data_IF_308170796194
#
_entry.id   IF_308170796194
#
_cell.length_a   1.000
_cell.length_b   1.000
_cell.length_c   1.000
_cell.angle_alpha   90.00
_cell.angle_beta   90.00
_cell.angle_gamma   90.00
#
_symmetry.space_group_name_H-M   'P 1'
#
loop_
_entity.id
_entity.type
_entity.pdbx_description
1 polymer ?
#
# COMPACT_ATOMS: atom_id res chain seq x y z
N UNK A 1 27.50 4.70 -8.56
CA UNK A 1 25.99 4.18 -8.52
C UNK A 1 25.77 4.35 -6.84
N UNK A 2 24.68 4.65 -6.27
CA UNK A 2 24.46 5.09 -4.94
C UNK A 2 23.97 3.68 -4.41
N UNK A 3 23.46 2.64 -5.28
CA UNK A 3 22.30 1.46 -5.17
C UNK A 3 21.30 1.60 -3.97
N UNK A 4 20.48 2.84 -4.34
CA UNK A 4 19.31 2.73 -4.13
C UNK A 4 18.18 1.93 -3.77
N UNK A 5 17.19 1.23 -2.43
CA UNK A 5 16.62 0.35 -2.95
C UNK A 5 14.93 0.91 -2.68
N UNK A 6 14.27 0.39 -4.14
CA UNK A 6 13.37 1.41 -4.62
C UNK A 6 12.44 1.54 -3.28
N UNK A 7 11.60 2.79 -3.27
CA UNK A 7 10.26 2.13 -1.98
C UNK A 7 9.17 3.58 -2.83
N UNK A 8 8.35 2.74 -3.06
CA UNK A 8 6.86 3.71 -3.21
C UNK A 8 5.53 3.69 -2.04
N UNK A 9 5.28 5.00 -2.34
CA UNK A 9 4.15 5.43 -1.41
C UNK A 9 3.08 4.69 -1.91
N UNK A 10 1.70 4.83 -1.07
CA UNK A 10 0.76 4.77 -0.99
C UNK A 10 -0.56 5.04 -2.11
N UNK A 11 -0.06 5.27 -3.26
CA UNK A 11 -1.20 5.50 -4.53
C UNK A 11 -1.03 4.16 -5.25
N UNK A 12 -2.35 4.41 -6.24
CA UNK A 12 -3.57 3.46 -6.39
C UNK A 12 -2.25 2.51 -6.95
N UNK A 13 -3.14 1.45 -7.35
CA UNK A 13 -2.11 0.07 -8.17
C UNK A 13 -1.58 -0.02 -9.39
N UNK A 14 -2.55 0.55 -10.04
CA UNK A 14 -2.41 1.32 -11.54
C UNK A 14 -1.10 2.38 -11.66
N UNK A 15 -0.93 3.54 -11.11
CA UNK A 15 0.37 4.65 -11.27
C UNK A 15 1.46 3.56 -10.06
N UNK A 16 1.17 3.03 -9.36
CA UNK A 16 2.39 2.04 -8.26
C UNK A 16 2.92 1.40 -9.60
N UNK A 17 2.10 0.37 -10.40
CA UNK A 17 2.43 -0.37 -11.00
C UNK A 17 3.83 0.31 -12.04
N UNK A 18 3.35 1.25 -12.90
CA UNK A 18 3.95 1.66 -13.76
C UNK A 18 5.16 2.15 -13.30
N UNK A 19 5.60 2.23 -12.02
CA UNK A 19 6.95 2.42 -11.40
C UNK A 19 8.05 1.67 -11.70
N UNK A 20 7.55 0.74 -11.87
CA UNK A 20 8.65 -0.54 -12.44
C UNK A 20 9.33 -0.49 -13.57
N UNK A 21 8.76 -0.25 -14.37
CA UNK A 21 9.16 0.42 -15.43
C UNK A 21 10.35 0.94 -15.06
N UNK A 22 10.52 2.48 -14.34
CA UNK A 22 11.52 3.03 -14.40
C UNK A 22 12.70 2.45 -13.12
N UNK A 23 12.28 1.56 -12.47
CA UNK A 23 13.10 0.20 -11.51
C UNK A 23 14.15 -0.71 -12.32
N UNK A 24 12.98 -0.79 -13.37
CA UNK A 24 14.03 -1.66 -14.37
C UNK A 24 15.19 -1.10 -15.57
N UNK A 25 14.66 0.57 -15.88
CA UNK A 25 15.72 1.31 -16.08
C UNK A 25 16.66 1.85 -15.59
N UNK A 26 16.77 1.72 -14.55
CA UNK A 26 17.40 2.08 -13.62
C UNK A 26 18.48 0.94 -13.13
N UNK A 27 17.99 0.01 -12.99
CA UNK A 27 18.79 -0.83 -12.63
C UNK A 27 19.31 -1.42 -13.72
N UNK A 28 19.35 -1.78 -15.12
CA UNK A 28 19.95 -2.08 -16.43
C UNK A 28 21.37 -0.88 -16.46
N UNK A 29 20.58 0.39 -16.04
CA UNK A 29 21.91 1.80 -16.71
C UNK A 29 23.07 0.81 -15.56
N UNK A 30 22.90 0.78 -14.26
CA UNK A 30 23.67 -0.06 -13.15
C UNK A 30 24.82 -1.32 -13.79
N UNK A 31 23.66 -2.23 -14.62
CA UNK A 31 24.28 -3.13 -14.75
C UNK A 31 24.03 -4.72 -13.96
N UNK A 32 23.21 -3.62 -13.37
CA UNK A 32 22.62 -4.90 -12.14
C UNK A 32 20.48 -5.84 -12.89
N UNK A 33 20.53 -6.90 -12.32
CA UNK A 33 19.08 -7.10 -13.29
C UNK A 33 18.00 -6.49 -11.91
N UNK A 34 17.09 -6.36 -12.45
CA UNK A 34 16.48 -5.73 -12.03
C UNK A 34 15.70 -6.79 -10.34
N UNK A 35 15.50 -6.17 -9.40
CA UNK A 35 14.89 -7.45 -8.31
C UNK A 35 13.28 -6.76 -7.85
N UNK A 36 12.50 -7.71 -7.96
CA UNK A 36 11.25 -7.36 -6.98
C UNK A 36 11.23 -7.76 -5.58
N UNK A 37 11.98 -8.55 -5.52
CA UNK A 37 12.55 -8.61 -3.69
C UNK A 37 12.83 -7.67 -3.20
N UNK A 38 13.56 -6.69 -3.91
CA UNK A 38 14.18 -5.19 -3.44
C UNK A 38 13.13 -3.92 -3.24
N UNK A 39 12.52 -4.45 -4.37
CA UNK A 39 11.03 -3.35 -4.31
C UNK A 39 10.02 -3.32 -3.06
N UNK A 40 9.85 -2.54 -2.54
CA UNK A 40 9.15 -1.89 -1.16
C UNK A 40 7.83 -1.18 -1.32
N UNK A 41 6.53 -1.52 -1.24
CA UNK A 41 5.57 -0.71 -0.96
C UNK A 41 5.23 -0.38 0.19
N UNK A 42 4.91 0.93 0.50
CA UNK A 42 4.02 1.36 1.74
C UNK A 42 2.62 1.34 1.23
N UNK A 43 2.14 1.33 2.54
CA UNK A 43 0.70 0.78 2.46
C UNK A 43 0.08 1.40 4.08
N UNK A 44 -1.30 2.08 3.67
CA UNK A 44 -2.10 2.20 4.60
C UNK A 44 -2.72 1.03 5.16
N UNK A 45 -2.71 0.16 6.08
CA UNK A 45 -2.70 -1.35 6.65
C UNK A 45 -3.62 -1.25 8.49
N UNK A 46 -4.98 -1.34 8.27
CA UNK A 46 -5.39 -1.14 9.71
C UNK A 46 -6.04 -2.58 9.78
N UNK A 47 -5.89 -3.45 10.81
CA UNK A 47 -6.49 -4.78 10.82
C UNK A 47 -7.17 -4.95 12.50
N UNK A 48 -8.36 -5.26 12.30
CA UNK A 48 -9.51 -5.46 13.70
C UNK A 48 -9.87 -6.95 13.69
N UNK A 49 -10.64 -7.30 14.92
CA UNK A 49 -11.60 -8.88 14.74
C UNK A 49 -12.14 -9.04 13.03
N UNK A 50 -12.78 -8.07 13.25
CA UNK A 50 -14.08 -7.95 11.91
C UNK A 50 -13.30 -6.44 10.74
N UNK A 51 -14.17 -7.03 10.04
CA UNK A 51 -13.83 -5.51 8.65
C UNK A 51 -14.82 -4.15 9.30
N UNK A 52 -16.02 -4.47 10.05
CA UNK A 52 -16.55 -3.10 10.76
C UNK A 52 -15.99 -2.57 11.56
N UNK A 53 -15.33 -3.45 12.55
CA UNK A 53 -14.63 -2.68 13.44
C UNK A 53 -13.36 -2.02 12.80
N UNK A 54 -12.22 -2.69 12.12
CA UNK A 54 -11.57 -2.11 11.05
C UNK A 54 -11.66 -1.06 10.60
N UNK A 55 -12.99 -0.94 9.82
CA UNK A 55 -13.61 0.26 9.06
C UNK A 55 -13.96 1.63 10.15
N UNK A 56 -14.73 0.86 11.51
CA UNK A 56 -14.65 2.12 12.01
C UNK A 56 -13.21 2.90 13.17
N UNK A 57 -12.35 1.52 13.26
CA UNK A 57 -11.24 1.90 13.82
C UNK A 57 -9.99 2.58 13.20
N UNK A 58 -10.25 2.85 11.44
CA UNK A 58 -9.46 3.31 10.44
C UNK A 58 -10.13 4.23 9.53
N UNK A 59 -11.29 4.49 9.42
CA UNK A 59 -12.06 5.70 8.81
C UNK A 59 -12.46 6.63 9.44
N UNK A 60 -13.16 6.26 10.74
CA UNK A 60 -13.33 7.24 11.86
C UNK A 60 -12.25 7.47 12.69
N UNK A 61 -11.50 7.01 12.62
CA UNK A 61 -10.24 7.09 13.46
C UNK A 61 -8.98 7.76 13.39
N UNK A 62 -7.88 7.93 13.68
CA UNK A 62 -6.68 8.89 13.58
C UNK A 62 -6.14 8.55 12.18
N UNK A 63 -6.36 7.45 11.27
CA UNK A 63 -6.44 7.38 9.82
C UNK A 63 -7.14 8.12 8.71
N UNK A 64 -8.57 8.27 9.16
CA UNK A 64 -9.90 9.18 8.54
C UNK A 64 -9.43 10.84 8.45
N UNK A 65 -8.97 10.89 9.72
CA UNK A 65 -8.55 12.17 10.42
C UNK A 65 -7.63 12.60 9.46
N UNK A 66 -6.38 12.30 9.50
CA UNK A 66 -5.34 13.23 8.82
C UNK A 66 -5.63 13.20 7.32
N UNK A 67 -6.21 11.82 6.53
CA UNK A 67 -6.70 12.33 5.24
C UNK A 67 -7.63 12.45 4.90
N UNK A 68 -8.34 13.31 5.79
CA UNK A 68 -9.24 14.27 5.75
C UNK A 68 -8.98 15.73 5.88
N UNK A 69 -8.15 15.96 7.03
CA UNK A 69 -7.56 17.09 7.07
C UNK A 69 -6.45 17.66 6.88
N UNK A 70 -6.01 16.80 6.28
CA UNK A 70 -4.27 17.00 5.76
C UNK A 70 -4.19 16.41 3.81
N UNK A 71 -4.56 14.99 3.96
CA UNK A 71 -3.56 14.65 2.62
C UNK A 71 -4.52 15.24 1.85
N UNK A 72 -5.81 14.82 1.34
CA UNK A 72 -6.92 15.38 0.48
C UNK A 72 -6.72 16.60 0.31
N UNK A 73 -6.58 18.10 0.95
CA UNK A 73 -6.78 19.26 1.28
C UNK A 73 -5.88 19.29 0.36
N UNK A 74 -4.34 18.83 0.64
CA UNK A 74 -3.02 19.06 0.08
C UNK A 74 -2.36 18.35 -1.40
N UNK A 75 -3.37 16.77 -1.20
CA UNK A 75 -3.44 16.33 -3.11
C UNK A 75 -4.23 17.04 -4.12
N UNK A 76 -5.14 17.95 -3.28
CA UNK A 76 -6.07 18.68 -4.37
C UNK A 76 -5.64 20.26 -4.66
N UNK A 77 -5.10 20.70 -3.60
CA UNK A 77 -4.04 21.63 -3.72
C UNK A 77 -2.70 21.54 -5.16
N UNK A 78 -2.24 20.59 -4.86
CA UNK A 78 -1.64 20.35 -5.94
C UNK A 78 -1.85 19.39 -7.40
N UNK A 79 -3.53 19.32 -7.23
CA UNK A 79 -3.69 18.12 -8.48
C UNK A 79 -3.31 16.89 -8.78
N UNK A 80 -3.17 16.42 -7.30
CA UNK A 80 -2.87 14.71 -6.93
C UNK A 80 -3.56 13.86 -6.64
N UNK A 81 -5.01 14.03 -7.14
CA UNK A 81 -5.84 13.30 -6.35
C UNK A 81 -6.00 12.14 -7.43
N UNK A 82 -5.47 12.28 -8.98
CA UNK A 82 -5.44 11.35 -9.56
C UNK A 82 -4.69 10.10 -9.85
N UNK A 83 -3.53 10.46 -8.35
CA UNK A 83 -3.08 9.28 -8.32
C UNK A 83 -3.61 8.15 -7.28
N UNK A 84 -4.74 8.91 -6.43
CA UNK A 84 -5.37 7.90 -5.63
C UNK A 84 -6.55 7.33 -6.41
N UNK A 85 -6.87 8.17 -7.72
CA UNK A 85 -8.03 7.24 -8.30
C UNK A 85 -7.44 5.52 -9.08
N UNK A 86 -8.35 4.44 -8.80
CA UNK A 86 -8.59 3.23 -9.26
C UNK A 86 -8.93 3.03 -10.63
N UNK A 87 -9.75 4.31 -11.44
CA UNK A 87 -10.18 4.24 -12.60
C UNK A 87 -9.98 6.13 -13.24
N UNK A 88 -9.59 6.70 -14.16
CA UNK A 88 -9.48 7.61 -14.31
C UNK A 88 -10.49 8.86 -14.58
N UNK A 89 -11.68 8.49 -15.01
CA UNK A 89 -13.14 9.20 -15.06
C UNK A 89 -13.22 9.22 -13.56
N UNK A 90 -13.00 8.57 -12.33
CA UNK A 90 -13.40 9.37 -11.61
C UNK A 90 -13.24 10.51 -11.20
N UNK A 91 -14.00 11.26 -10.86
CA UNK A 91 -14.42 12.84 -10.75
C UNK A 91 -13.66 12.95 -9.04
N UNK A 92 -12.79 14.18 -9.06
CA UNK A 92 -11.86 14.32 -7.96
C UNK A 92 -12.85 14.69 -6.66
N UNK A 93 -13.96 15.21 -6.51
CA UNK A 93 -14.95 15.35 -5.70
C UNK A 93 -15.36 14.25 -5.05
N UNK A 94 -15.02 12.67 -5.78
CA UNK A 94 -15.27 11.45 -5.46
C UNK A 94 -14.13 10.92 -4.38
N UNK A 95 -13.29 11.27 -4.62
CA UNK A 95 -12.01 10.69 -3.62
C UNK A 95 -12.25 11.34 -2.83
N UNK A 96 -12.81 10.70 -1.59
CA UNK A 96 -13.52 10.99 -0.24
C UNK A 96 -12.35 10.21 0.72
N UNK A 97 -12.25 10.11 2.08
CA UNK A 97 -11.53 8.92 3.33
C UNK A 97 -12.02 7.99 2.61
N UNK A 98 -13.64 6.98 2.26
CA UNK A 98 -14.18 6.45 2.54
C UNK A 98 -13.66 5.75 1.00
N UNK A 99 -13.60 6.94 -0.14
CA UNK A 99 -12.96 6.18 -1.21
C UNK A 99 -11.78 5.58 -1.45
N UNK A 100 -10.93 6.24 -0.58
CA UNK A 100 -9.29 6.01 0.00
C UNK A 100 -9.42 4.23 0.72
N UNK A 101 -10.27 4.28 1.55
CA UNK A 101 -10.33 3.21 2.48
C UNK A 101 -10.90 1.70 1.44
N UNK A 102 -11.97 2.23 0.40
CA UNK A 102 -12.27 1.32 -0.20
C UNK A 102 -11.39 0.80 -1.11
N UNK A 103 -10.67 1.68 -2.39
CA UNK A 103 -10.12 0.93 -3.05
C UNK A 103 -8.13 1.32 -2.96
N UNK A 104 -7.73 2.13 -1.81
CA UNK A 104 -6.20 2.37 -1.59
C UNK A 104 -5.83 1.28 -0.27
N UNK A 105 -6.84 0.81 0.40
CA UNK A 105 -6.40 1.11 1.98
C UNK A 105 -6.01 -0.48 1.65
N UNK A 106 -5.80 -0.84 2.93
CA UNK A 106 -5.67 -2.92 3.29
C UNK A 106 -6.27 -2.54 4.86
N UNK A 107 -7.33 -1.93 4.78
CA UNK A 107 -8.50 -2.60 5.82
C UNK A 107 -9.12 -3.45 5.91
N UNK A 108 -9.46 -4.25 6.81
CA UNK A 108 -10.11 -5.14 7.29
C UNK A 108 -10.07 -6.33 8.40
N UNK A 109 -10.87 -7.57 8.52
CA UNK A 109 -10.26 -8.29 8.89
C UNK A 109 -9.13 -8.85 9.01
N UNK A 110 -8.60 -10.10 9.39
CA UNK A 110 -7.16 -10.90 8.62
C UNK A 110 -6.96 -11.44 7.34
N UNK A 111 -8.09 -11.96 7.48
CA UNK A 111 -8.68 -12.58 5.74
C UNK A 111 -8.47 -11.49 5.02
N UNK A 112 -9.89 -10.51 5.22
CA UNK A 112 -10.05 -9.31 4.49
C UNK A 112 -8.37 -8.66 3.57
N UNK A 113 -7.56 -8.22 4.94
CA UNK A 113 -6.27 -7.72 4.57
C UNK A 113 -5.65 -8.55 4.05
N UNK A 114 -5.08 -9.76 4.04
CA UNK A 114 -4.91 -11.21 3.28
C UNK A 114 -4.95 -11.11 1.97
N UNK A 115 -6.00 -11.27 1.45
CA UNK A 115 -6.55 -10.88 0.04
C UNK A 115 -6.78 -9.69 -0.74
N UNK A 116 -6.64 -8.66 0.11
CA UNK A 116 -6.32 -7.55 -0.56
C UNK A 116 -4.65 -7.45 -0.61
N UNK A 117 -3.84 -7.52 0.34
CA UNK A 117 -2.75 -7.90 0.25
C UNK A 117 -1.99 -8.58 -1.36
N UNK A 118 -3.11 -9.66 -1.33
CA UNK A 118 -2.76 -10.50 -2.38
C UNK A 118 -3.18 -10.34 -3.82
N UNK A 119 -4.41 -9.37 -3.67
CA UNK A 119 -4.78 -8.46 -5.31
C UNK A 119 -3.58 -7.58 -5.17
N UNK A 120 -3.02 -6.57 -4.55
CA UNK A 120 -2.60 -5.40 -5.01
C UNK A 120 -0.66 -6.33 -5.37
N UNK A 121 -0.76 -7.30 -5.08
CA UNK A 121 0.19 -8.32 -5.21
C UNK A 121 0.38 -8.63 -6.78
N UNK A 122 -0.79 -9.13 -6.94
CA UNK A 122 -0.72 -9.84 -8.33
C UNK A 122 -0.90 -8.39 -9.54
N UNK A 123 -1.88 -7.23 -8.88
CA UNK A 123 -2.03 -6.04 -9.32
C UNK A 123 -0.54 -5.76 -10.12
N UNK A 124 0.32 -5.47 -9.15
CA UNK A 124 1.54 -4.46 -9.09
C UNK A 124 2.28 -5.81 -9.94
N UNK A 125 2.33 -6.93 -10.23
CA UNK A 125 3.39 -7.88 -10.55
C UNK A 125 4.18 -8.53 -9.26
N UNK A 126 3.54 -8.62 -7.90
CA UNK A 126 4.78 -8.42 -7.12
C UNK A 126 5.80 -7.78 -6.28
N UNK A 127 6.06 -7.47 -5.37
CA UNK A 127 7.19 -7.04 -4.34
C UNK A 127 8.12 -8.18 -3.13
N UNK A 128 8.79 -7.30 -2.80
CA UNK A 128 9.32 -8.37 -1.73
C UNK A 128 8.66 -7.66 -0.60
N UNK A 129 8.98 -6.37 0.03
CA UNK A 129 8.64 -6.17 1.35
C UNK A 129 6.91 -5.09 1.18
N UNK A 130 6.05 -5.52 2.29
CA UNK A 130 5.25 -3.93 2.36
C UNK A 130 5.40 -3.52 3.68
N UNK A 131 5.51 -1.88 3.71
CA UNK A 131 5.64 -1.15 5.01
C UNK A 131 4.45 -1.12 5.31
N UNK A 132 4.32 -1.02 6.27
CA UNK A 132 2.83 -0.69 7.55
C UNK A 132 2.77 1.20 7.42
N UNK A 133 2.24 1.69 7.12
CA UNK A 133 2.11 3.71 7.40
C UNK A 133 1.65 3.69 8.74
N UNK A 134 2.16 4.52 9.73
CA UNK A 134 1.81 4.56 10.62
C UNK A 134 1.26 5.53 11.21
N UNK A 135 0.45 5.51 11.46
CA UNK A 135 -0.75 7.26 12.16
C UNK A 135 0.01 6.73 13.76
N UNK A 136 -0.70 8.26 14.01
CA UNK A 136 -1.19 8.49 15.62
C UNK A 136 -2.37 8.16 16.48
N UNK A 137 -1.95 6.54 17.08
CA UNK A 137 -3.25 6.20 17.67
C UNK A 137 -2.92 6.40 19.24
N UNK A 138 -2.58 7.57 19.45
CA UNK A 138 -2.19 7.80 20.66
C UNK A 138 -3.54 8.09 22.08
N UNK A 139 -4.62 8.14 21.12
CA UNK A 139 -6.10 8.65 22.13
C UNK A 139 -6.40 6.65 21.69
N UNK A 140 -6.20 5.79 21.15
CA UNK A 140 -6.27 4.73 21.45
C UNK A 140 -5.19 3.32 21.33
N UNK A 141 -4.28 3.57 21.89
CA UNK A 141 -2.63 2.45 21.28
C UNK A 141 -2.96 1.48 21.47
N UNK A 142 -3.94 0.65 22.14
CA UNK A 142 -4.29 -0.62 22.26
C UNK A 142 -4.74 -1.47 20.80
N UNK A 143 -5.76 -0.27 20.03
CA UNK A 143 -5.96 -0.25 18.67
C UNK A 143 -5.06 -0.88 17.85
N UNK A 144 -4.15 0.12 18.04
CA UNK A 144 -2.85 -0.12 17.17
C UNK A 144 -2.25 -1.14 17.08
N UNK A 145 -1.29 -1.41 18.63
CA UNK A 145 -1.15 -2.59 18.83
C UNK A 145 -1.33 -3.71 18.73
N UNK A 146 -3.31 -3.89 18.98
CA UNK A 146 -3.54 -5.24 18.43
C UNK A 146 -4.12 -5.19 16.59
N UNK A 147 -3.98 -4.25 15.90
CA UNK A 147 -3.70 -4.11 14.35
C UNK A 147 -2.26 -4.68 14.14
N UNK A 148 -1.01 -4.20 14.56
CA UNK A 148 0.19 -4.90 14.36
C UNK A 148 0.85 -6.28 14.73
N UNK A 149 -0.53 -6.57 15.91
CA UNK A 149 -0.13 -7.83 16.40
C UNK A 149 -0.75 -8.83 15.21
N UNK A 150 -2.23 -8.50 15.09
CA UNK A 150 -3.03 -9.51 13.72
C UNK A 150 -2.33 -9.39 12.52
N UNK A 151 -1.40 -8.35 11.97
CA UNK A 151 -0.41 -8.12 11.11
C UNK A 151 0.43 -9.24 11.20
N UNK A 152 1.10 -9.58 12.19
CA UNK A 152 2.02 -10.18 12.33
C UNK A 152 2.32 -11.49 12.84
N UNK A 153 0.95 -11.98 13.67
CA UNK A 153 0.54 -13.27 13.39
C UNK A 153 -0.38 -14.19 12.63
N UNK A 154 -1.43 -13.37 12.28
CA UNK A 154 -2.87 -13.57 11.54
C UNK A 154 -2.23 -13.50 10.08
N UNK A 155 -2.06 -11.94 9.34
CA UNK A 155 -2.13 -11.72 8.32
C UNK A 155 -0.93 -12.11 7.18
N UNK A 156 0.41 -11.82 8.02
CA UNK A 156 1.61 -12.30 7.65
C UNK A 156 1.83 -14.27 7.26
N UNK A 157 1.41 -14.60 8.05
CA UNK A 157 1.48 -16.27 7.98
C UNK A 157 0.30 -16.90 6.75
N UNK A 158 -0.86 -15.77 6.27
CA UNK A 158 -1.54 -16.16 4.90
C UNK A 158 -0.95 -15.99 3.86
N UNK A 159 -0.38 -14.27 4.00
CA UNK A 159 0.49 -14.35 2.76
C UNK A 159 1.92 -14.63 2.64
N UNK A 160 2.11 -15.29 3.02
CA UNK A 160 3.64 -15.94 3.20
C UNK A 160 4.39 -16.68 1.58
N UNK A 161 3.46 -17.46 1.08
CA UNK A 161 3.34 -17.78 -0.04
C UNK A 161 3.90 -16.71 -0.94
N UNK A 162 3.74 -15.44 -1.42
CA UNK A 162 3.55 -14.54 -1.95
C UNK A 162 5.25 -13.67 -2.16
N UNK A 163 5.89 -14.73 -2.58
CA UNK A 163 7.29 -14.24 -2.76
C UNK A 163 7.52 -14.03 -4.64
N UNK A 164 8.56 -12.79 -4.73
CA UNK A 164 8.43 -12.55 -6.27
C UNK A 164 9.39 -13.31 -6.58
N UNK A 165 9.10 -13.69 -8.39
CA UNK A 165 10.19 -14.57 -8.98
C UNK A 165 10.98 -13.56 -8.87
N UNK A 166 12.60 -14.28 -9.38
CA UNK A 166 13.74 -13.55 -9.66
C UNK A 166 13.52 -13.05 -11.55
N UNK A 167 13.82 -12.22 -11.47
CA UNK A 167 13.69 -11.88 -12.91
C UNK A 167 14.85 -13.06 -13.81
N UNK A 168 14.48 -13.90 -14.51
CA UNK A 168 15.80 -14.14 -15.47
C UNK A 168 16.39 -13.15 -16.44
N UNK A 169 17.44 -12.75 -15.85
CA UNK A 169 18.61 -11.98 -16.70
C UNK A 169 19.02 -12.87 -17.78
N UNK A 170 17.92 -12.46 -18.52
CA UNK A 170 18.62 -12.88 -20.28
C UNK A 170 20.41 -12.98 -20.78
N UNK A 171 20.73 -13.98 -20.84
CA UNK A 171 22.39 -13.96 -20.88
C UNK A 171 22.34 -13.54 -22.02
N UNK A 172 23.02 -12.50 -22.39
CA UNK A 172 23.91 -11.94 -23.40
C UNK A 172 24.87 -12.70 -23.97
#
# INVERSE_FOLDING_TARGET
MLGYIPMILNLNPAYVKSHWESVKAGAMISGRGPNRRDWRLVREIFVADTDAEAWKLAVDGPMGRMMREYFLPLLSQFGFKEFLKHHPDVPDSDVTVEYCAEHNWLIGSPETVARKIEAVYNDVGGFGQLLVFGFDYVENPQAWRNSLRLIAEEVKPRTAHLVPMPVAIAAQ
#
